data_IF_887950731248
#
_entry.id   IF_887950731248
#
_cell.length_a   1.000
_cell.length_b   1.000
_cell.length_c   1.000
_cell.angle_alpha   90.00
_cell.angle_beta   90.00
_cell.angle_gamma   90.00
#
_symmetry.space_group_name_H-M   'P 1'
#
loop_
_entity.id
_entity.type
_entity.pdbx_description
1 polymer ?
#
# COMPACT_ATOMS: atom_id res chain seq x y z
N UNK A 1 15.37 3.09 -15.82
CA UNK A 1 15.46 5.20 -15.80
C UNK A 1 16.37 5.29 -14.67
N UNK A 2 16.25 6.55 -14.25
CA UNK A 2 17.19 7.38 -13.96
C UNK A 2 16.30 8.03 -13.02
N UNK A 3 15.58 7.81 -12.22
CA UNK A 3 14.41 9.11 -11.30
C UNK A 3 15.37 10.31 -10.41
N UNK A 4 14.60 10.84 -10.32
CA UNK A 4 15.26 12.04 -9.07
C UNK A 4 14.55 11.39 -8.37
N UNK A 5 15.20 11.44 -7.00
CA UNK A 5 14.28 11.24 -5.62
C UNK A 5 14.20 12.40 -5.18
N UNK A 6 12.81 12.30 -4.60
CA UNK A 6 12.31 13.97 -4.51
C UNK A 6 11.55 13.30 -2.88
N UNK A 7 11.98 14.26 -2.04
CA UNK A 7 11.64 14.20 -0.58
C UNK A 7 11.07 15.40 -0.06
N UNK A 8 9.60 15.14 0.51
CA UNK A 8 8.86 16.06 0.37
C UNK A 8 8.77 16.59 2.09
N UNK A 9 9.16 17.45 3.10
CA UNK A 9 9.58 17.71 4.38
C UNK A 9 8.88 18.97 4.75
N UNK A 10 8.36 19.01 6.20
CA UNK A 10 7.84 20.11 6.40
C UNK A 10 8.45 20.79 7.77
N UNK A 11 8.51 20.47 8.93
CA UNK A 11 8.71 21.40 9.86
C UNK A 11 9.78 20.25 11.52
N UNK A 12 9.95 18.74 10.65
CA UNK A 12 10.77 17.86 11.40
C UNK A 12 11.83 17.73 11.15
N UNK A 13 12.91 18.30 11.72
CA UNK A 13 14.57 18.26 11.83
C UNK A 13 15.30 17.18 11.87
N UNK A 14 15.07 16.06 13.06
CA UNK A 14 15.80 14.94 12.99
C UNK A 14 14.46 13.98 11.84
N UNK A 15 13.76 14.19 11.57
CA UNK A 15 13.04 13.13 10.06
C UNK A 15 13.95 13.42 9.43
N UNK A 16 14.14 14.78 9.23
CA UNK A 16 14.59 14.91 7.32
C UNK A 16 16.36 14.68 7.69
N UNK A 17 17.15 14.98 8.59
CA UNK A 17 18.22 13.84 9.04
C UNK A 17 18.20 12.74 8.55
N UNK A 18 17.22 12.04 9.09
CA UNK A 18 17.31 10.43 9.33
C UNK A 18 17.04 10.24 7.87
N UNK A 19 16.16 10.62 7.52
CA UNK A 19 15.93 10.06 5.73
C UNK A 19 17.52 10.70 4.89
N UNK A 20 17.87 11.62 4.84
CA UNK A 20 19.45 12.26 4.26
C UNK A 20 20.31 11.31 4.83
N UNK A 21 20.58 10.63 5.77
CA UNK A 21 21.38 10.10 6.35
C UNK A 21 21.15 8.03 5.28
N UNK A 22 19.94 8.04 5.39
CA UNK A 22 19.67 6.47 4.77
C UNK A 22 19.89 7.00 3.15
N UNK A 23 19.25 7.41 2.43
CA UNK A 23 19.62 7.67 1.23
C UNK A 23 21.30 7.78 0.96
N UNK A 24 21.93 8.34 1.68
CA UNK A 24 23.16 8.91 1.49
C UNK A 24 23.95 7.43 1.62
N UNK A 25 23.14 6.39 1.94
CA UNK A 25 24.15 5.27 2.51
C UNK A 25 23.65 3.66 1.51
N UNK A 26 23.06 4.52 0.33
CA UNK A 26 22.55 3.71 -0.51
C UNK A 26 23.44 3.20 -2.00
N UNK A 27 22.53 2.16 -2.70
CA UNK A 27 22.98 1.68 -3.87
C UNK A 27 22.88 2.42 -4.71
N UNK A 28 23.83 3.10 -5.54
CA UNK A 28 23.43 3.97 -6.66
C UNK A 28 24.33 2.98 -7.70
N UNK A 29 23.17 2.74 -8.70
CA UNK A 29 23.59 1.87 -10.32
C UNK A 29 23.92 2.83 -11.08
N UNK A 30 23.43 3.98 -11.14
CA UNK A 30 23.53 4.96 -12.07
C UNK A 30 24.19 6.42 -11.85
N UNK A 31 25.00 7.43 -12.22
CA UNK A 31 25.68 8.65 -12.22
C UNK A 31 24.87 9.72 -12.26
N UNK A 32 24.75 10.50 -11.59
CA UNK A 32 23.88 11.88 -11.36
C UNK A 32 22.55 11.38 -11.65
N UNK A 33 22.62 11.01 -10.34
CA UNK A 33 20.85 10.70 -9.08
C UNK A 33 20.74 11.85 -9.20
N UNK A 34 19.47 12.66 -9.25
CA UNK A 34 19.34 14.34 -8.74
C UNK A 34 18.66 14.26 -7.59
N UNK A 35 18.25 14.94 -6.71
CA UNK A 35 18.32 15.07 -5.45
C UNK A 35 17.21 16.06 -5.39
N UNK A 36 15.65 16.34 -5.03
CA UNK A 36 15.09 17.32 -4.88
C UNK A 36 14.61 16.89 -3.35
N UNK A 37 15.09 18.11 -2.58
CA UNK A 37 14.18 18.50 -1.20
C UNK A 37 12.94 19.87 -1.10
N UNK A 38 11.95 19.08 -1.19
CA UNK A 38 10.74 19.98 -1.18
C UNK A 38 10.26 20.21 -0.12
N UNK A 39 10.53 21.44 0.57
CA UNK A 39 10.51 22.11 1.77
C UNK A 39 9.09 22.58 1.91
N UNK A 40 7.89 22.24 2.64
CA UNK A 40 6.25 23.34 2.83
C UNK A 40 7.17 24.49 3.48
N UNK A 41 5.77 25.23 3.30
CA UNK A 41 6.15 26.58 4.00
C UNK A 41 5.63 26.61 5.91
N UNK A 42 6.26 26.79 6.27
CA UNK A 42 5.95 26.90 7.72
C UNK A 42 6.52 28.17 8.09
N UNK A 43 5.95 29.29 8.87
CA UNK A 43 6.41 29.98 9.67
C UNK A 43 7.16 29.84 11.28
N UNK A 44 7.39 28.63 11.57
CA UNK A 44 8.40 28.52 12.85
C UNK A 44 9.38 27.86 12.57
N UNK A 45 10.37 27.81 13.72
CA UNK A 45 12.30 27.74 14.18
C UNK A 45 12.24 26.36 13.43
N UNK A 46 11.26 25.36 13.72
CA UNK A 46 11.81 23.81 13.18
C UNK A 46 11.55 23.93 11.75
N UNK A 47 10.47 24.19 10.82
CA UNK A 47 10.75 24.63 9.46
C UNK A 47 12.12 25.26 8.94
N UNK A 48 12.57 26.21 9.84
CA UNK A 48 13.61 27.00 9.78
C UNK A 48 15.62 26.51 9.85
N UNK A 49 15.03 25.22 10.73
CA UNK A 49 15.81 24.51 10.62
C UNK A 49 16.12 23.52 9.82
N UNK A 50 14.98 22.76 8.97
CA UNK A 50 14.54 21.91 8.07
C UNK A 50 15.09 22.88 6.99
N UNK A 51 14.72 23.79 6.68
CA UNK A 51 15.61 24.22 5.37
C UNK A 51 17.10 24.60 5.54
N UNK A 52 17.74 24.67 6.94
CA UNK A 52 18.80 24.58 6.78
C UNK A 52 19.55 23.50 6.53
N UNK A 53 19.00 22.08 7.59
CA UNK A 53 19.48 21.15 6.86
C UNK A 53 19.66 20.29 5.72
N UNK A 54 18.42 21.23 4.72
CA UNK A 54 18.02 20.75 3.70
C UNK A 54 19.55 21.60 2.64
N UNK A 55 19.80 22.73 3.06
CA UNK A 55 21.05 23.47 2.41
C UNK A 55 22.28 23.03 2.81
N UNK A 56 22.91 22.59 3.68
CA UNK A 56 24.05 22.10 4.22
C UNK A 56 24.23 20.79 4.03
N UNK A 57 23.12 19.90 3.50
CA UNK A 57 23.71 18.69 2.99
C UNK A 57 24.23 17.95 1.87
N UNK A 58 25.38 17.97 2.01
CA UNK A 58 26.14 17.29 0.90
C UNK A 58 25.48 16.13 -0.19
N UNK A 59 25.21 16.44 -1.21
CA UNK A 59 24.86 15.15 -2.56
C UNK A 59 25.53 14.50 -3.23
N UNK A 60 26.29 13.48 -2.65
CA UNK A 60 27.59 12.96 -3.59
C UNK A 60 27.17 12.36 -4.74
N UNK A 61 26.16 11.91 -5.31
CA UNK A 61 25.37 10.86 -6.06
C UNK A 61 24.73 11.74 -7.42
N UNK A 62 24.76 13.44 -7.52
CA UNK A 62 24.37 13.82 -8.77
C UNK A 62 24.10 15.68 -8.12
N UNK A 63 23.20 16.13 -8.87
CA UNK A 63 22.41 17.53 -8.47
C UNK A 63 21.75 17.67 -7.50
N UNK A 64 22.09 18.36 -6.33
CA UNK A 64 20.74 18.69 -5.56
C UNK A 64 20.59 20.01 -5.55
N UNK A 65 19.26 19.70 -5.84
CA UNK A 65 18.19 21.15 -5.77
C UNK A 65 16.95 21.33 -4.28
N UNK A 66 16.93 22.23 -3.69
CA UNK A 66 16.29 22.56 -2.30
C UNK A 66 14.95 23.60 -2.77
N UNK A 67 13.63 23.56 -2.87
CA UNK A 67 12.47 24.03 -2.90
C UNK A 67 12.06 24.49 -1.66
N UNK A 68 12.22 25.72 -0.89
CA UNK A 68 11.16 26.07 -0.38
C UNK A 68 10.02 26.93 -0.83
N UNK A 69 9.00 26.27 -0.51
CA UNK A 69 7.83 26.63 -1.24
C UNK A 69 7.36 28.50 -0.34
N UNK A 70 6.81 29.52 -1.01
CA UNK A 70 6.52 30.71 -1.14
C UNK A 70 5.07 30.86 0.15
N UNK A 71 4.54 29.89 -0.63
CA UNK A 71 2.81 29.56 0.43
C UNK A 71 2.70 28.00 1.36
N UNK A 72 1.96 27.78 1.88
CA UNK A 72 1.66 26.89 2.76
C UNK A 72 0.92 25.62 1.88
N UNK A 73 1.15 24.97 1.16
CA UNK A 73 0.35 24.06 0.23
C UNK A 73 -0.41 23.23 0.86
N UNK A 74 0.10 22.70 2.28
CA UNK A 74 -0.66 21.37 2.54
C UNK A 74 -0.11 20.26 2.09
N UNK A 75 -0.61 18.99 2.59
CA UNK A 75 -0.32 17.96 2.36
C UNK A 75 -0.66 17.44 1.17
N UNK A 76 -1.77 17.57 0.58
CA UNK A 76 -2.13 17.31 -0.59
C UNK A 76 -1.27 17.77 -2.20
N UNK A 77 -1.53 19.33 -2.01
CA UNK A 77 -0.90 19.92 -3.24
C UNK A 77 0.64 20.13 -2.98
N UNK A 78 1.26 19.86 -1.75
CA UNK A 78 2.43 19.22 -1.87
C UNK A 78 3.33 18.06 -2.47
N UNK A 79 2.50 17.06 -2.41
CA UNK A 79 2.80 15.40 -2.85
C UNK A 79 1.95 15.86 -4.45
N UNK A 80 0.91 16.78 -4.97
CA UNK A 80 0.99 16.63 -6.39
C UNK A 80 2.25 17.24 -7.07
N UNK A 81 2.89 18.31 -5.96
CA UNK A 81 3.62 18.94 -6.62
C UNK A 81 4.95 18.24 -6.95
N UNK A 82 5.39 17.76 -5.72
CA UNK A 82 6.25 16.53 -5.65
C UNK A 82 6.37 15.57 -7.11
N UNK A 83 5.11 15.12 -7.43
CA UNK A 83 4.91 14.17 -8.32
C UNK A 83 4.88 14.46 -9.71
N UNK A 84 4.44 15.43 -9.75
CA UNK A 84 4.80 17.10 -10.86
C UNK A 84 6.03 17.20 -11.13
N UNK A 85 6.90 17.04 -10.57
CA UNK A 85 8.21 17.07 -10.92
C UNK A 85 9.08 15.80 -12.01
N UNK A 86 7.97 14.66 -11.99
CA UNK A 86 8.04 14.03 -13.23
C UNK A 86 8.32 14.13 -14.48
N UNK A 87 7.66 15.57 -14.83
CA UNK A 87 8.03 16.41 -16.01
C UNK A 87 8.99 16.76 -16.54
N UNK A 88 9.56 17.11 -15.37
CA UNK A 88 11.78 17.50 -15.12
C UNK A 88 12.32 16.53 -15.75
N UNK A 89 12.03 15.47 -14.65
CA UNK A 89 13.07 14.40 -14.31
C UNK A 89 12.50 13.32 -14.89
N UNK A 90 11.40 12.91 -15.79
CA UNK A 90 10.93 11.77 -15.96
C UNK A 90 10.47 10.53 -15.23
N UNK A 91 10.97 10.60 -14.45
CA UNK A 91 10.85 9.86 -13.12
C UNK A 91 10.87 10.35 -11.95
N UNK A 92 10.67 9.85 -10.90
CA UNK A 92 10.55 10.20 -9.59
C UNK A 92 10.73 9.30 -8.61
N UNK A 93 11.54 9.19 -7.35
CA UNK A 93 10.79 8.46 -6.06
C UNK A 93 10.48 9.37 -5.50
N UNK A 94 9.23 9.42 -4.79
CA UNK A 94 8.58 10.60 -4.17
C UNK A 94 8.81 9.70 -2.06
N UNK A 95 9.51 10.09 -1.67
CA UNK A 95 9.35 10.05 -0.31
C UNK A 95 9.01 11.17 0.92
N UNK A 96 8.33 10.76 2.07
CA UNK A 96 8.30 11.41 2.96
C UNK A 96 9.29 11.52 4.03
N UNK A 97 9.48 12.65 4.90
CA UNK A 97 10.96 12.95 5.87
C UNK A 97 10.59 12.13 6.70
N UNK A 98 9.77 11.58 6.92
CA UNK A 98 9.73 10.34 8.17
C UNK A 98 9.71 9.09 7.88
N UNK A 99 10.34 8.85 6.40
CA UNK A 99 10.86 7.74 6.08
C UNK A 99 12.35 7.14 6.50
N UNK A 100 12.22 5.82 6.15
CA UNK A 100 13.99 5.72 6.34
C UNK A 100 13.78 4.30 4.85
N UNK A 101 15.33 4.48 4.30
CA UNK A 101 15.25 4.22 3.01
C UNK A 101 15.93 2.94 3.26
N UNK A 102 15.58 1.53 2.84
CA UNK A 102 17.04 -0.13 2.53
C UNK A 102 18.35 0.67 1.70
N UNK A 103 19.26 0.33 1.55
CA UNK A 103 20.27 0.79 0.41
C UNK A 103 19.82 0.44 -0.48
N UNK A 104 18.75 -0.77 -1.06
CA UNK A 104 18.68 -1.11 -2.10
C UNK A 104 17.30 -0.95 -2.94
N UNK A 105 16.87 0.78 -2.04
CA UNK A 105 15.85 1.42 -2.42
C UNK A 105 15.71 1.53 -4.10
N UNK A 106 16.87 2.28 -4.20
CA UNK A 106 17.10 3.14 -5.99
C UNK A 106 17.17 2.27 -6.93
N UNK A 107 17.90 1.00 -6.34
CA UNK A 107 17.81 -0.23 -7.72
C UNK A 107 16.57 -0.76 -8.18
N UNK A 108 15.73 -1.09 -6.86
CA UNK A 108 14.17 -1.69 -6.91
C UNK A 108 13.61 -0.51 -7.89
N UNK A 109 13.57 0.53 -7.67
CA UNK A 109 12.71 1.87 -7.70
C UNK A 109 12.52 1.98 -9.81
N UNK A 110 14.76 1.74 -9.66
CA UNK A 110 14.87 2.58 -11.55
C UNK A 110 14.48 1.11 -12.16
N UNK A 111 14.71 0.04 -11.68
CA UNK A 111 14.38 -1.80 -12.60
C UNK A 111 12.51 -1.19 -12.69
N UNK A 112 11.89 -1.04 -11.43
CA UNK A 112 10.44 -1.54 -11.79
C UNK A 112 9.84 -0.08 -12.54
N UNK A 113 10.27 0.80 -12.54
CA UNK A 113 9.72 1.90 -13.25
C UNK A 113 10.28 1.35 -14.76
N UNK A 114 11.66 1.06 -15.26
CA UNK A 114 12.06 0.13 -16.43
C UNK A 114 11.02 -0.45 -16.83
N UNK A 115 10.96 -1.18 -16.01
CA UNK A 115 10.44 -2.21 -16.92
C UNK A 115 8.55 -2.00 -16.80
N UNK A 116 7.81 -1.11 -15.82
CA UNK A 116 6.61 -1.13 -15.87
C UNK A 116 5.92 0.02 -16.88
N UNK A 117 6.65 1.25 -16.67
CA UNK A 117 6.36 2.16 -17.51
C UNK A 117 5.60 2.57 -18.45
N UNK A 118 5.48 1.84 -19.28
CA UNK A 118 4.62 1.90 -20.51
C UNK A 118 3.58 0.64 -20.62
N UNK A 119 3.49 -0.16 -19.37
CA UNK A 119 1.99 -1.26 -19.56
C UNK A 119 1.33 0.04 -18.63
N UNK A 120 -0.08 0.12 -19.28
CA UNK A 120 -1.26 1.24 -19.14
C UNK A 120 -1.78 0.85 -17.99
N UNK A 121 -1.66 -0.35 -17.46
CA UNK A 121 -1.86 -1.33 -16.20
C UNK A 121 -1.41 -0.48 -14.92
N UNK A 122 -0.07 -0.41 -15.28
CA UNK A 122 0.60 0.10 -13.94
C UNK A 122 0.67 1.32 -13.62
N UNK A 123 -0.19 1.83 -12.59
CA UNK A 123 -0.06 3.33 -11.93
C UNK A 123 0.99 3.93 -11.07
N UNK A 124 1.82 3.09 -10.62
CA UNK A 124 3.00 3.61 -9.96
C UNK A 124 3.54 2.21 -9.34
N UNK A 125 4.79 2.50 -8.58
CA UNK A 125 5.61 1.39 -7.71
C UNK A 125 5.62 1.94 -6.50
N UNK A 126 5.49 1.34 -5.36
CA UNK A 126 5.34 1.06 -3.97
C UNK A 126 6.46 0.50 -3.65
N UNK A 127 7.44 1.24 -2.72
CA UNK A 127 8.63 0.96 -2.08
C UNK A 127 8.60 0.15 -0.69
N UNK A 128 6.88 0.00 -0.31
CA UNK A 128 6.78 -0.67 1.31
C UNK A 128 5.89 -1.89 0.66
N UNK A 129 6.76 -3.10 1.44
CA UNK A 129 6.18 -3.98 1.80
C UNK A 129 4.87 -4.27 2.58
N UNK A 130 3.87 -4.16 2.03
CA UNK A 130 2.74 -4.27 2.88
C UNK A 130 1.86 -5.55 3.34
N UNK A 131 2.09 -5.49 4.44
CA UNK A 131 1.69 -6.69 5.77
C UNK A 131 0.54 -7.02 6.22
N UNK A 132 -0.61 -5.83 6.20
CA UNK A 132 -1.57 -5.54 7.06
C UNK A 132 -2.96 -5.34 5.59
N UNK A 133 -4.17 -5.79 5.69
CA UNK A 133 -5.21 -5.46 5.02
C UNK A 133 -5.29 -4.12 5.82
N UNK A 134 -5.53 -2.90 5.12
CA UNK A 134 -5.97 -1.75 5.39
C UNK A 134 -7.71 -1.44 5.90
N UNK A 135 -8.06 -2.24 6.29
CA UNK A 135 -9.92 -2.28 6.46
C UNK A 135 -9.86 -3.12 7.82
N UNK A 136 -9.07 -4.31 7.94
CA UNK A 136 -9.33 -5.21 9.10
C UNK A 136 -8.23 -5.08 10.31
N UNK A 137 -7.34 -4.79 10.01
CA UNK A 137 -5.64 -4.71 10.23
C UNK A 137 -4.81 -6.08 10.65
N UNK A 138 -5.82 -7.33 9.70
CA UNK A 138 -5.35 -8.57 9.81
C UNK A 138 -4.00 -8.70 8.60
N UNK A 139 -3.30 -9.59 9.12
CA UNK A 139 -2.27 -10.18 8.14
C UNK A 139 -2.64 -9.84 6.39
N UNK A 140 -1.76 -9.65 5.86
CA UNK A 140 -2.26 -9.80 4.60
C UNK A 140 -0.41 -10.04 4.12
N UNK A 141 -0.45 -10.97 3.52
CA UNK A 141 0.28 -12.01 2.93
C UNK A 141 0.26 -12.43 1.09
N UNK A 142 0.99 -11.80 0.11
CA UNK A 142 0.42 -11.84 -1.00
C UNK A 142 0.80 -13.26 -1.81
N UNK A 143 0.42 -13.77 -2.43
CA UNK A 143 0.55 -15.19 -2.80
C UNK A 143 2.03 -15.49 -3.35
N UNK A 144 3.14 -16.33 -2.73
CA UNK A 144 4.34 -16.55 -3.29
C UNK A 144 4.46 -16.89 -4.56
N UNK A 145 4.79 -16.09 -5.55
CA UNK A 145 4.65 -16.97 -7.36
C UNK A 145 6.22 -16.77 -7.72
N UNK A 146 6.96 -16.43 -6.68
CA UNK A 146 8.63 -16.79 -7.07
C UNK A 146 9.43 -15.18 -7.66
N UNK A 147 8.37 -14.06 -8.12
CA UNK A 147 9.14 -12.82 -8.01
C UNK A 147 9.36 -12.29 -7.10
N UNK A 148 9.51 -10.84 -7.36
CA UNK A 148 10.12 -9.80 -5.94
C UNK A 148 8.74 -8.47 -6.14
N UNK A 149 7.77 -8.81 -7.05
CA UNK A 149 7.14 -7.98 -7.14
C UNK A 149 5.32 -8.46 -6.84
N UNK A 150 4.74 -7.74 -6.83
CA UNK A 150 3.22 -8.34 -6.74
C UNK A 150 2.52 -6.83 -6.79
N UNK A 151 0.73 -7.17 -7.69
CA UNK A 151 0.64 -6.05 -7.79
C UNK A 151 -0.92 -5.85 -7.32
N UNK A 152 -1.06 -4.46 -6.27
CA UNK A 152 -2.58 -4.14 -5.77
C UNK A 152 -3.35 -2.79 -6.34
N UNK A 153 -3.81 -2.65 -5.86
CA UNK A 153 -5.52 -1.61 -6.43
C UNK A 153 -5.29 -0.88 -4.96
N UNK A 154 -4.09 -0.75 -4.86
CA UNK A 154 -4.06 0.30 -3.46
C UNK A 154 -2.50 1.47 -3.56
N UNK A 155 -2.58 2.59 -3.69
CA UNK A 155 -1.18 3.11 -3.88
C UNK A 155 -0.82 4.21 -2.30
N UNK A 156 -0.44 2.36 -1.86
CA UNK A 156 0.30 3.02 -0.67
C UNK A 156 1.43 4.04 -0.41
N UNK A 157 1.21 4.63 0.62
CA UNK A 157 1.86 6.44 0.43
C UNK A 157 3.36 6.45 1.17
N UNK A 158 3.80 4.67 1.85
CA UNK A 158 5.17 5.23 2.12
C UNK A 158 6.03 4.41 1.71
N UNK A 159 6.80 5.79 0.69
CA UNK A 159 7.54 5.73 -0.59
C UNK A 159 7.13 5.01 -1.99
N UNK A 160 7.00 5.92 -2.89
CA UNK A 160 6.45 5.69 -4.20
C UNK A 160 7.62 5.62 -5.36
N UNK A 161 7.30 5.60 -6.38
CA UNK A 161 7.45 5.85 -7.34
C UNK A 161 6.78 6.29 -8.92
N UNK A 162 6.60 6.96 -9.80
CA UNK A 162 6.15 7.48 -10.98
C UNK A 162 7.14 7.25 -11.95
N UNK A 163 6.79 7.12 -13.16
CA UNK A 163 7.33 8.13 -14.58
C UNK A 163 6.49 9.34 -15.14
N UNK A 164 7.03 9.73 -15.95
CA UNK A 164 5.96 10.82 -16.21
C UNK A 164 4.68 10.21 -16.77
N UNK A 165 4.97 9.02 -17.72
CA UNK A 165 3.49 8.36 -18.33
C UNK A 165 2.63 8.03 -17.38
N UNK A 166 2.66 7.54 -15.92
CA UNK A 166 2.23 7.21 -15.05
C UNK A 166 1.45 8.30 -14.68
N UNK A 167 2.31 9.56 -14.35
CA UNK A 167 1.93 10.76 -13.66
C UNK A 167 0.78 11.33 -14.66
N UNK A 168 1.35 11.69 -15.62
CA UNK A 168 0.21 12.30 -17.05
C UNK A 168 -0.74 11.69 -16.84
N UNK A 169 -1.33 10.17 -16.95
CA UNK A 169 -2.32 9.46 -16.96
C UNK A 169 -3.23 9.84 -15.65
N UNK A 170 -2.58 10.26 -14.46
CA UNK A 170 -3.35 10.59 -13.53
C UNK A 170 -3.97 11.49 -13.39
N UNK A 171 -2.77 12.84 -13.81
CA UNK A 171 -3.08 14.31 -14.16
C UNK A 171 -4.38 14.28 -15.16
N UNK A 172 -4.41 13.55 -16.24
CA UNK A 172 -5.59 14.00 -17.02
C UNK A 172 -6.76 12.97 -16.57
N UNK A 173 -6.58 12.17 -16.03
CA UNK A 173 -7.53 11.68 -15.23
C UNK A 173 -8.60 12.76 -14.11
N UNK A 174 -7.26 13.57 -13.77
CA UNK A 174 -7.85 14.42 -12.67
C UNK A 174 -8.51 15.73 -13.08
N UNK A 175 -8.14 15.77 -14.66
CA UNK A 175 -8.51 17.11 -15.45
C UNK A 175 -9.78 16.67 -15.70
N UNK A 176 -10.33 15.80 -15.72
CA UNK A 176 -11.53 15.62 -16.30
C UNK A 176 -13.05 15.97 -15.15
N UNK A 177 -12.46 16.46 -13.73
CA UNK A 177 -13.58 16.88 -13.09
C UNK A 177 -13.67 15.71 -11.49
N UNK A 178 -12.64 14.76 -11.87
CA UNK A 178 -12.52 14.11 -10.79
C UNK A 178 -12.25 14.17 -9.62
N UNK A 179 -12.69 14.10 -8.57
CA UNK A 179 -12.76 14.42 -7.26
C UNK A 179 -12.23 13.67 -5.76
N UNK A 180 -12.38 13.12 -5.47
CA UNK A 180 -12.35 12.70 -3.71
C UNK A 180 -13.75 11.65 -3.64
N UNK A 181 -13.39 10.02 -3.41
CA UNK A 181 -14.22 9.29 -3.17
C UNK A 181 -15.78 9.73 -2.52
N UNK A 182 -17.08 9.53 -3.11
CA UNK A 182 -18.34 9.92 -2.64
C UNK A 182 -19.19 8.18 -2.45
N UNK A 183 -20.16 8.34 -1.54
CA UNK A 183 -20.87 7.22 -1.42
C UNK A 183 -21.70 6.27 -3.17
N UNK A 184 -21.15 7.53 -4.05
CA UNK A 184 -21.82 6.62 -5.37
C UNK A 184 -20.40 5.72 -6.19
N UNK A 185 -19.10 5.71 -5.82
CA UNK A 185 -17.62 5.07 -5.60
C UNK A 185 -17.76 3.74 -5.38
N UNK A 186 -17.51 2.86 -6.17
CA UNK A 186 -17.24 1.33 -5.60
C UNK A 186 -15.79 1.02 -5.11
N UNK A 187 -15.81 1.51 -4.26
CA UNK A 187 -14.86 2.08 -3.02
C UNK A 187 -15.65 1.09 -1.68
N UNK A 188 -14.54 0.40 -0.76
CA UNK A 188 -15.04 0.10 0.81
C UNK A 188 -15.03 1.89 1.14
N UNK A 189 -16.06 1.38 2.16
CA UNK A 189 -16.71 2.94 2.75
C UNK A 189 -15.76 3.67 3.54
N UNK A 190 -14.77 2.72 4.26
CA UNK A 190 -13.87 4.00 4.67
C UNK A 190 -13.35 4.94 3.94
N UNK A 191 -12.73 4.89 2.82
CA UNK A 191 -12.22 6.10 1.72
C UNK A 191 -12.96 7.10 1.75
N UNK A 192 -14.64 6.96 2.21
CA UNK A 192 -15.17 8.29 2.15
C UNK A 192 -15.11 9.18 3.46
N UNK A 193 -14.15 8.83 4.23
CA UNK A 193 -14.38 9.69 5.67
C UNK A 193 -13.16 10.08 5.86
N UNK A 194 -11.76 9.97 4.71
CA UNK A 194 -10.69 10.64 5.10
C UNK A 194 -10.39 12.29 4.66
N UNK A 195 -9.62 12.86 5.67
CA UNK A 195 -9.42 14.69 5.76
C UNK A 195 -9.10 15.30 4.23
N UNK A 196 -9.57 16.14 3.85
CA UNK A 196 -9.67 16.86 2.76
C UNK A 196 -8.25 16.85 2.45
N UNK A 197 -7.87 17.08 3.12
CA UNK A 197 -5.90 17.33 2.28
C UNK A 197 -5.38 16.14 2.23
N UNK A 198 -6.06 14.94 2.17
CA UNK A 198 -5.62 13.58 2.28
C UNK A 198 -4.90 13.35 0.56
N UNK A 199 -4.61 12.75 -0.25
CA UNK A 199 -3.98 12.48 -1.33
C UNK A 199 -4.36 11.10 -1.82
N UNK A 200 -4.16 9.93 -0.85
CA UNK A 200 -4.31 8.38 -0.94
C UNK A 200 -5.69 8.48 -1.48
N UNK A 201 -6.87 8.67 -1.12
CA UNK A 201 -8.33 8.80 -1.41
C UNK A 201 -8.63 8.66 -2.69
N UNK A 202 -8.10 9.99 -3.39
CA UNK A 202 -7.80 9.91 -4.68
C UNK A 202 -7.31 9.04 -5.96
N UNK A 203 -6.25 9.20 -5.34
CA UNK A 203 -5.25 7.98 -5.95
C UNK A 203 -5.80 6.53 -6.02
N UNK A 204 -6.50 6.10 -4.93
CA UNK A 204 -6.80 5.15 -4.82
C UNK A 204 -8.65 4.77 -5.38
N UNK A 205 -9.02 6.13 -5.70
CA UNK A 205 -10.46 6.21 -6.90
C UNK A 205 -9.79 6.17 -7.95
N UNK A 206 -8.84 6.89 -8.49
CA UNK A 206 -8.19 6.68 -9.82
C UNK A 206 -7.83 5.06 -9.98
N UNK A 207 -7.03 4.67 -9.35
CA UNK A 207 -6.93 3.11 -9.53
C UNK A 207 -7.81 2.27 -9.57
N UNK A 208 -9.19 2.61 -8.71
CA UNK A 208 -10.40 1.61 -9.12
C UNK A 208 -10.99 2.27 -10.18
N UNK A 209 -11.28 3.33 -10.30
CA UNK A 209 -12.16 3.74 -11.28
C UNK A 209 -11.21 3.31 -13.09
N UNK A 210 -10.21 3.47 -13.19
CA UNK A 210 -9.10 2.97 -14.45
C UNK A 210 -8.81 1.71 -14.15
N UNK A 211 -8.88 0.54 -13.26
CA UNK A 211 -8.71 -0.35 -13.01
C UNK A 211 -6.86 -0.57 -13.12
N UNK A 212 -6.06 -0.15 -12.54
CA UNK A 212 -4.73 0.29 -12.71
C UNK A 212 -4.59 -0.36 -11.45
N UNK A 213 -3.24 -0.70 -11.52
CA UNK A 213 -2.59 -0.63 -9.90
C UNK A 213 -1.36 -0.92 -10.00
N UNK A 214 -0.81 -0.73 -8.31
CA UNK A 214 1.01 -0.36 -7.98
C UNK A 214 1.43 -1.86 -8.37
N UNK A 215 2.59 -1.76 -8.47
CA UNK A 215 3.63 -2.86 -8.07
C UNK A 215 4.12 -2.67 -6.84
N UNK A 216 4.37 -3.66 -6.21
CA UNK A 216 4.47 -3.55 -4.83
C UNK A 216 5.77 -4.37 -4.58
N UNK A 217 7.17 -4.13 -3.90
CA UNK A 217 7.95 -5.02 -3.49
C UNK A 217 7.45 -6.04 -2.50
N UNK A 218 8.11 -7.35 -2.38
CA UNK A 218 7.56 -8.08 -0.90
C UNK A 218 8.40 -7.95 0.05
N UNK A 219 9.49 -7.48 -0.15
CA UNK A 219 10.45 -6.98 0.78
C UNK A 219 10.17 -5.73 0.95
N UNK A 220 10.00 -5.14 2.33
CA UNK A 220 10.61 -3.53 2.40
C UNK A 220 11.53 -2.84 1.64
N UNK A 221 11.37 -1.78 1.07
CA UNK A 221 12.40 -0.89 0.31
C UNK A 221 12.19 0.49 1.28
N UNK A 222 11.07 0.27 2.38
CA UNK A 222 10.93 2.04 3.01
C UNK A 222 10.42 1.31 4.55
N UNK A 223 10.45 1.87 5.05
CA UNK A 223 10.17 2.17 6.46
C UNK A 223 9.45 3.21 7.11
N UNK A 224 8.16 3.23 8.07
CA UNK A 224 8.22 4.72 8.44
C UNK A 224 8.10 4.75 9.84
N UNK A 225 8.80 5.59 10.19
CA UNK A 225 8.90 6.26 11.78
C UNK A 225 7.75 6.31 12.84
N UNK A 226 6.68 6.40 12.02
CA UNK A 226 5.69 7.23 12.31
C UNK A 226 5.60 8.10 13.23
N UNK A 227 6.34 9.34 13.17
CA UNK A 227 7.04 10.49 13.60
C UNK A 227 5.38 11.08 13.48
N UNK A 228 5.36 12.17 14.98
CA UNK A 228 4.19 12.77 14.95
C UNK A 228 4.18 13.70 14.03
N UNK A 229 2.77 13.42 13.49
CA UNK A 229 2.88 14.40 12.28
C UNK A 229 0.86 14.57 12.23
N UNK A 230 0.02 14.77 11.17
CA UNK A 230 -1.08 15.22 10.37
C UNK A 230 -1.92 14.12 10.71
N UNK A 231 -1.55 12.64 10.77
CA UNK A 231 -2.24 11.27 10.54
C UNK A 231 -1.53 10.74 12.07
N UNK A 232 -0.75 11.24 13.05
CA UNK A 232 -0.63 10.82 14.30
C UNK A 232 -0.53 11.89 15.49
N UNK A 233 -0.99 11.47 16.30
CA UNK A 233 -1.02 12.01 17.60
C UNK A 233 0.11 11.75 18.87
N UNK A 234 0.34 10.45 18.17
CA UNK A 234 1.24 9.84 19.31
C UNK A 234 2.07 9.12 18.10
N UNK A 235 3.69 8.97 18.68
CA UNK A 235 4.42 8.47 17.60
C UNK A 235 4.13 7.04 17.15
N UNK A 236 3.90 6.11 16.32
CA UNK A 236 3.27 4.95 16.51
C UNK A 236 4.18 4.05 15.32
N UNK A 237 5.08 2.66 16.35
CA UNK A 237 5.81 1.82 15.32
C UNK A 237 4.76 0.88 14.19
N UNK A 238 3.52 0.89 14.59
CA UNK A 238 2.84 0.20 13.91
C UNK A 238 2.81 -0.29 12.11
N UNK A 239 3.66 0.78 11.61
CA UNK A 239 4.24 0.71 10.31
C UNK A 239 5.92 0.53 9.88
N UNK A 240 6.24 0.06 11.26
CA UNK A 240 7.53 -0.31 11.04
C UNK A 240 7.51 -1.88 10.41
N UNK A 241 8.38 -1.83 9.19
CA UNK A 241 8.90 -3.11 8.42
C UNK A 241 9.93 -3.79 8.22
N UNK A 242 10.60 -4.67 8.39
CA UNK A 242 12.13 -5.37 7.71
C UNK A 242 12.16 -4.39 6.22
N UNK A 243 13.25 -4.13 6.43
CA UNK A 243 14.40 -3.67 5.23
C UNK A 243 14.95 -4.91 4.69
N UNK A 244 14.80 -4.89 2.93
CA UNK A 244 15.83 -5.12 2.39
C UNK A 244 17.17 -4.43 2.26
N UNK A 245 18.45 -5.39 2.65
CA UNK A 245 19.88 -4.86 3.07
C UNK A 245 20.53 -4.68 1.73
N UNK A 246 20.45 -5.60 1.24
CA UNK A 246 21.03 -5.75 -0.11
C UNK A 246 20.72 -6.68 -1.18
N UNK A 247 20.33 -6.30 -2.39
CA UNK A 247 19.84 -7.04 -3.30
C UNK A 247 20.27 -6.25 -4.77
N UNK A 248 20.84 -6.93 -5.68
CA UNK A 248 21.27 -6.11 -6.86
C UNK A 248 20.31 -6.07 -8.00
N UNK A 249 19.49 -6.86 -7.97
CA UNK A 249 18.69 -7.73 -9.04
C UNK A 249 17.27 -7.74 -8.41
N UNK A 250 16.19 -7.58 -9.22
CA UNK A 250 15.13 -8.14 -8.51
C UNK A 250 14.60 -8.52 -9.97
N UNK A 251 13.76 -9.41 -9.75
CA UNK A 251 13.02 -10.46 -10.80
C UNK A 251 11.34 -10.28 -10.86
N UNK A 252 11.25 -9.12 -11.87
CA UNK A 252 9.92 -8.84 -12.16
C UNK A 252 9.16 -9.75 -13.28
N UNK A 253 7.56 -9.84 -13.49
CA UNK A 253 7.27 -10.17 -14.00
C UNK A 253 6.46 -9.51 -14.86
N UNK A 254 5.69 -9.43 -16.03
CA UNK A 254 4.29 -8.73 -17.07
C UNK A 254 3.53 -9.25 -16.34
N UNK A 255 2.43 -7.75 -16.12
CA UNK A 255 1.03 -7.97 -15.75
C UNK A 255 -0.24 -8.80 -15.99
N UNK A 256 0.42 -9.36 -17.27
CA UNK A 256 -0.07 -10.67 -17.43
C UNK A 256 0.18 -11.94 -17.30
N UNK A 257 1.52 -12.00 -17.15
CA UNK A 257 1.89 -13.50 -16.32
C UNK A 257 1.94 -13.54 -14.65
N UNK A 258 1.40 -12.50 -14.40
CA UNK A 258 1.39 -12.46 -12.72
C UNK A 258 0.71 -13.08 -12.27
N UNK A 259 0.18 -13.82 -10.89
CA UNK A 259 -0.50 -14.53 -10.36
C UNK A 259 -1.08 -13.76 -8.91
N UNK A 260 -0.32 -13.05 -8.80
CA UNK A 260 -0.32 -12.23 -7.36
C UNK A 260 -1.19 -10.60 -7.50
N UNK A 261 -1.86 -10.74 -8.08
CA UNK A 261 -2.63 -9.15 -8.54
C UNK A 261 -4.39 -9.42 -7.41
N UNK A 262 -4.27 -8.38 -6.80
CA UNK A 262 -4.98 -7.54 -5.88
C UNK A 262 -5.38 -6.47 -6.02
N UNK A 263 -7.29 -6.76 -5.73
CA UNK A 263 -8.01 -5.78 -5.92
C UNK A 263 -7.99 -4.64 -4.99
N UNK A 264 -8.86 -3.40 -4.64
CA UNK A 264 -8.72 -2.68 -3.52
C UNK A 264 -9.08 -3.09 -2.33
N UNK A 265 -9.72 -4.41 -2.41
CA UNK A 265 -10.24 -5.16 -1.05
C UNK A 265 -9.39 -6.42 -0.52
N UNK A 266 -7.95 -6.27 -1.12
CA UNK A 266 -7.00 -6.87 -1.09
C UNK A 266 -7.61 -8.24 -1.49
N UNK A 267 -8.17 -8.30 -1.99
CA UNK A 267 -8.64 -10.04 -2.36
C UNK A 267 -8.20 -10.24 -3.81
N UNK A 268 -7.75 -11.53 -4.39
CA UNK A 268 -7.11 -11.78 -5.34
C UNK A 268 -7.99 -12.17 -6.26
N UNK A 269 -7.69 -11.43 -7.56
CA UNK A 269 -8.39 -11.52 -8.77
C UNK A 269 -9.22 -12.59 -9.12
N UNK A 270 -10.16 -12.51 -9.20
CA UNK A 270 -11.14 -14.07 -9.80
C UNK A 270 -10.12 -14.79 -10.90
N UNK A 271 -9.71 -14.19 -12.04
CA UNK A 271 -8.87 -14.18 -13.22
C UNK A 271 -7.54 -15.29 -13.20
N UNK A 272 -6.99 -14.45 -11.74
CA UNK A 272 -5.91 -15.07 -11.30
C UNK A 272 -5.99 -16.66 -10.52
N UNK A 273 -6.57 -16.46 -9.86
CA UNK A 273 -7.14 -17.53 -9.04
C UNK A 273 -7.38 -18.79 -9.89
N UNK A 274 -8.28 -18.56 -10.92
CA UNK A 274 -8.31 -19.51 -11.91
C UNK A 274 -7.20 -19.67 -12.65
N UNK A 275 -6.32 -19.60 -13.14
CA UNK A 275 -5.20 -19.92 -13.09
C UNK A 275 -4.69 -21.18 -12.13
N UNK A 276 -4.97 -20.93 -10.78
CA UNK A 276 -4.09 -21.48 -9.80
C UNK A 276 -4.71 -22.39 -9.78
N UNK A 277 -5.97 -22.84 -9.94
CA UNK A 277 -7.22 -24.13 -9.73
C UNK A 277 -8.17 -24.13 -10.79
N UNK A 278 -9.00 -25.18 -10.59
CA UNK A 278 -9.79 -25.65 -11.67
C UNK A 278 -11.45 -25.30 -11.19
N UNK A 279 -11.50 -25.42 -9.52
CA UNK A 279 -12.38 -25.70 -9.03
C UNK A 279 -13.87 -24.60 -9.38
N UNK A 280 -13.35 -23.52 -9.65
CA UNK A 280 -14.22 -21.97 -9.95
C UNK A 280 -14.49 -21.69 -11.47
N UNK A 281 -13.52 -22.61 -12.49
CA UNK A 281 -13.71 -21.85 -13.75
C UNK A 281 -14.67 -21.49 -14.25
N UNK A 282 -15.68 -22.36 -13.68
CA UNK A 282 -17.57 -22.57 -14.26
C UNK A 282 -18.23 -21.27 -13.80
N UNK A 283 -17.85 -20.46 -13.04
CA UNK A 283 -18.60 -19.36 -12.45
C UNK A 283 -18.04 -17.82 -12.55
N UNK A 284 -18.78 -17.08 -12.89
CA UNK A 284 -18.73 -15.64 -12.97
C UNK A 284 -18.61 -15.23 -11.36
N UNK A 285 -17.64 -15.15 -10.58
CA UNK A 285 -17.35 -14.78 -9.11
C UNK A 285 -16.29 -13.75 -8.98
N UNK A 286 -16.71 -12.77 -7.34
CA UNK A 286 -16.00 -12.21 -6.80
C UNK A 286 -14.92 -12.87 -5.77
N UNK A 287 -14.11 -12.35 -5.34
CA UNK A 287 -13.65 -12.85 -3.93
C UNK A 287 -13.29 -11.90 -3.32
N UNK A 288 -13.95 -13.09 -2.01
CA UNK A 288 -14.36 -11.76 -0.25
C UNK A 288 -13.58 -12.71 0.52
N UNK A 289 -12.54 -12.93 0.65
CA UNK A 289 -12.10 -13.81 1.31
C UNK A 289 -11.84 -13.31 2.86
N UNK A 290 -11.76 -11.84 3.03
CA UNK A 290 -11.23 -10.79 4.33
C UNK A 290 -12.65 -10.94 4.73
N UNK A 291 -13.79 -10.91 4.09
CA UNK A 291 -15.10 -10.29 4.26
C UNK A 291 -14.96 -8.75 4.57
N UNK A 292 -14.85 -7.78 3.60
CA UNK A 292 -14.99 -6.98 3.97
C UNK A 292 -15.59 -5.82 2.60
N UNK A 293 -15.55 -6.73 1.37
CA UNK A 293 -16.79 -6.29 0.43
C UNK A 293 -18.26 -6.19 1.25
N UNK A 294 -18.62 -4.68 0.54
CA UNK A 294 -20.37 -4.59 1.27
C UNK A 294 -20.86 -5.27 0.20
N UNK A 295 -22.37 -5.15 0.03
CA UNK A 295 -23.05 -6.25 -1.18
C UNK A 295 -23.08 -5.01 -2.51
N UNK A 296 -22.95 -4.06 -2.28
CA UNK A 296 -22.76 -2.86 -3.65
C UNK A 296 -21.44 -3.09 -4.03
N UNK A 297 -20.42 -3.55 -3.67
CA UNK A 297 -19.04 -3.77 -3.69
C UNK A 297 -18.85 -5.73 -4.82
N UNK A 298 -19.62 -6.18 -4.28
CA UNK A 298 -20.12 -7.47 -5.80
C UNK A 298 -20.64 -7.40 -6.56
N UNK A 299 -20.17 -7.33 -7.72
CA UNK A 299 -21.26 -7.30 -9.13
C UNK A 299 -21.03 -8.11 -9.60
N UNK A 300 -20.55 -9.66 -9.23
CA UNK A 300 -20.83 -10.68 -9.79
C UNK A 300 -22.41 -12.30 -9.90
N UNK A 301 -22.55 -13.03 -9.94
CA UNK A 301 -23.95 -13.24 -9.64
C UNK A 301 -23.29 -14.48 -8.64
N UNK A 302 -21.76 -15.00 -8.60
CA UNK A 302 -21.23 -16.03 -7.61
C UNK A 302 -20.59 -15.29 -7.14
N UNK A 303 -20.01 -15.39 -5.64
CA UNK A 303 -19.07 -15.00 -5.08
C UNK A 303 -18.29 -15.57 -3.84
N UNK A 304 -17.17 -16.12 -3.77
CA UNK A 304 -16.49 -16.72 -3.07
C UNK A 304 -15.56 -16.05 -1.80
N UNK A 305 -16.67 -16.32 -0.60
CA UNK A 305 -16.44 -15.48 0.53
C UNK A 305 -16.14 -16.01 1.95
N UNK A 306 -15.44 -16.02 3.01
CA UNK A 306 -16.03 -16.35 4.25
C UNK A 306 -17.04 -15.83 4.89
N UNK A 307 -17.75 -15.21 4.49
CA UNK A 307 -18.97 -14.81 4.99
C UNK A 307 -20.18 -16.37 5.06
N UNK A 308 -21.50 -16.03 5.97
CA UNK A 308 -22.24 -17.46 5.99
C UNK A 308 -23.18 -16.93 4.92
N UNK A 309 -23.21 -18.34 4.29
CA UNK A 309 -24.42 -18.41 3.03
C UNK A 309 -25.46 -19.57 3.44
N UNK A 310 -26.52 -19.44 2.95
CA UNK A 310 -27.68 -20.14 2.90
C UNK A 310 -27.66 -21.43 2.08
N UNK A 311 -26.87 -21.40 1.08
CA UNK A 311 -26.89 -22.40 -0.22
C UNK A 311 -25.59 -22.23 -0.39
N UNK A 312 -24.49 -22.89 -0.06
CA UNK A 312 -23.23 -23.05 -0.36
C UNK A 312 -23.27 -24.03 -1.42
N UNK A 313 -22.84 -23.62 -2.55
CA UNK A 313 -21.94 -24.44 -3.62
C UNK A 313 -20.97 -24.84 -4.00
N UNK A 314 -20.20 -24.34 -3.40
CA UNK A 314 -18.69 -25.83 -3.04
C UNK A 314 -18.52 -25.02 -1.62
N UNK A 315 -17.06 -25.28 -1.16
CA UNK A 315 -16.72 -25.00 0.51
C UNK A 315 -15.43 -25.59 0.24
N UNK A 316 -14.09 -25.12 0.99
CA UNK A 316 -13.41 -25.42 1.65
C UNK A 316 -12.91 -25.20 2.88
N UNK A 317 -12.24 -25.53 3.50
CA UNK A 317 -11.32 -25.24 4.62
C UNK A 317 -10.61 -23.50 4.76
N UNK A 318 -10.62 -23.69 5.99
CA UNK A 318 -9.41 -22.17 6.70
C UNK A 318 -8.51 -22.14 7.36
N UNK A 319 -7.20 -23.45 7.01
CA UNK A 319 -6.17 -23.96 7.08
C UNK A 319 -4.92 -23.59 6.52
N UNK A 320 -4.59 -23.16 6.12
CA UNK A 320 -3.42 -22.78 4.90
C UNK A 320 -3.46 -21.77 4.71
N UNK A 321 -1.90 -20.92 4.84
CA UNK A 321 -2.01 -19.42 5.05
C UNK A 321 -1.33 -19.20 3.38
N UNK A 322 -1.45 -17.74 2.85
CA UNK A 322 -2.95 -17.24 3.02
C UNK A 322 -3.87 -17.83 2.73
N UNK A 323 -5.14 -17.05 2.70
CA UNK A 323 -6.21 -17.93 2.48
C UNK A 323 -6.91 -18.49 1.37
N UNK A 324 -5.80 -17.77 0.21
CA UNK A 324 -6.44 -18.63 -1.77
C UNK A 324 -5.58 -19.83 -0.66
N UNK A 325 -4.57 -20.06 -0.64
CA UNK A 325 -4.23 -21.45 -0.76
C UNK A 325 -5.13 -22.47 -0.32
N UNK A 326 -6.38 -22.17 0.77
CA UNK A 326 -7.11 -23.76 1.32
C UNK A 326 -8.19 -23.93 -0.04
N UNK A 327 -8.31 -22.70 -1.11
CA UNK A 327 -9.23 -22.63 -2.29
C UNK A 327 -7.73 -23.31 -3.56
N UNK A 328 -7.12 -23.03 -3.52
CA UNK A 328 -5.97 -23.60 -4.28
C UNK A 328 -5.71 -25.06 -4.07
N UNK A 329 -5.81 -25.22 -3.04
CA UNK A 329 -5.11 -26.82 -2.54
C UNK A 329 -6.80 -27.97 -2.30
N UNK A 330 -7.82 -26.87 -2.71
CA UNK A 330 -8.71 -27.85 -2.43
C UNK A 330 -9.10 -28.24 -1.26
N UNK A 331 -8.81 -27.66 0.08
CA UNK A 331 -8.66 -27.47 1.51
C UNK A 331 -10.03 -28.31 2.41
N UNK A 332 -10.23 -29.36 2.38
CA UNK A 332 -11.61 -29.42 3.01
C UNK A 332 -12.35 -28.57 3.71
N UNK A 333 -13.51 -28.07 4.03
CA UNK A 333 -14.31 -27.74 5.46
C UNK A 333 -15.15 -26.81 4.79
N UNK A 334 -15.63 -25.91 5.65
CA UNK A 334 -16.74 -25.04 5.08
C UNK A 334 -16.92 -23.59 5.93
N UNK A 335 -15.73 -22.90 6.08
CA UNK A 335 -15.02 -21.78 6.41
C UNK A 335 -14.99 -20.31 5.45
N UNK A 336 -14.73 -21.27 4.31
CA UNK A 336 -14.70 -20.66 3.02
C UNK A 336 -16.28 -21.22 2.03
N UNK A 337 -17.13 -20.63 1.12
CA UNK A 337 -17.75 -20.83 0.62
C UNK A 337 -17.97 -20.08 -1.21
N UNK A 338 -17.92 -20.92 -1.85
CA UNK A 338 -18.75 -20.58 -3.22
C UNK A 338 -20.25 -20.19 -3.23
N UNK A 339 -21.15 -19.38 -3.43
CA UNK A 339 -22.34 -19.37 -3.55
C UNK A 339 -22.81 -18.20 -4.71
N UNK A 340 -24.62 -18.46 -4.73
CA UNK A 340 -24.60 -17.02 -4.96
C UNK A 340 -24.89 -15.67 -4.45
N UNK A 341 -24.33 -14.73 -4.90
CA UNK A 341 -24.41 -13.29 -4.25
C UNK A 341 -25.68 -13.17 -3.38
N UNK A 342 -26.89 -13.31 -3.89
CA UNK A 342 -28.18 -13.57 -3.40
C UNK A 342 -28.52 -14.53 -1.68
N UNK A 343 -27.86 -15.45 -1.72
CA UNK A 343 -27.48 -16.41 -0.33
C UNK A 343 -26.67 -15.75 0.66
N UNK A 344 -25.42 -14.80 0.31
CA UNK A 344 -24.65 -14.35 1.33
C UNK A 344 -25.75 -13.89 2.57
N UNK A 345 -25.27 -14.09 3.79
CA UNK A 345 -25.86 -13.53 4.88
C UNK A 345 -25.27 -12.43 5.39
N UNK A 346 -25.76 -11.05 5.67
CA UNK A 346 -25.65 -10.05 6.06
C UNK A 346 -26.37 -9.73 7.19
N UNK A 347 -26.67 -10.38 8.22
CA UNK A 347 -27.57 -9.86 9.36
C UNK A 347 -26.23 -10.01 10.07
N UNK A 348 -26.52 -9.49 10.94
CA UNK A 348 -25.86 -8.95 12.79
C UNK A 348 -24.98 -10.40 13.05
N UNK A 349 -25.79 -11.39 12.93
CA UNK A 349 -25.24 -12.65 13.84
C UNK A 349 -24.26 -13.37 12.99
N UNK A 350 -24.64 -13.11 11.32
CA UNK A 350 -23.49 -13.98 10.33
C UNK A 350 -22.50 -12.82 10.36
N UNK A 351 -22.36 -11.58 10.43
CA UNK A 351 -21.15 -10.46 10.60
C UNK A 351 -20.51 -11.07 11.61
N UNK A 352 -20.83 -10.98 12.91
CA UNK A 352 -19.79 -11.64 14.22
C UNK A 352 -19.40 -12.83 13.85
N UNK A 353 -20.23 -13.65 13.75
CA UNK A 353 -19.66 -14.90 13.18
C UNK A 353 -18.33 -14.83 12.10
N UNK A 354 -18.40 -14.20 11.32
CA UNK A 354 -17.90 -14.05 10.19
C UNK A 354 -16.18 -13.47 10.77
N UNK A 355 -16.35 -12.38 11.46
CA UNK A 355 -15.43 -11.72 12.26
C UNK A 355 -14.73 -12.77 13.20
N UNK A 356 -15.80 -13.89 13.80
CA UNK A 356 -15.07 -14.62 14.50
C UNK A 356 -13.86 -15.92 13.89
N UNK A 357 -14.67 -16.14 12.53
CA UNK A 357 -13.71 -17.00 11.80
C UNK A 357 -12.77 -16.25 11.23
N UNK A 358 -12.43 -14.96 11.13
CA UNK A 358 -11.28 -14.43 10.86
C UNK A 358 -10.29 -14.20 11.80
N UNK A 359 -10.86 -13.83 12.62
CA UNK A 359 -10.18 -13.48 13.86
C UNK A 359 -9.31 -15.11 14.35
N UNK A 360 -10.04 -16.12 14.55
CA UNK A 360 -9.49 -17.24 14.87
C UNK A 360 -8.17 -17.66 13.57
N UNK A 361 -8.88 -18.11 12.66
CA UNK A 361 -7.74 -18.10 11.11
C UNK A 361 -6.20 -16.84 11.60
N UNK A 362 -6.78 -15.56 11.77
CA UNK A 362 -5.58 -14.71 11.47
C UNK A 362 -4.70 -15.29 12.87
N UNK A 363 -5.07 -15.38 14.25
CA UNK A 363 -4.51 -15.74 15.32
C UNK A 363 -3.94 -16.74 15.05
N UNK A 364 -4.44 -17.94 14.69
CA UNK A 364 -4.34 -19.22 14.55
C UNK A 364 -4.47 -20.02 16.05
N UNK A 365 -5.29 -19.72 16.21
CA UNK A 365 -6.56 -19.94 17.09
C UNK A 365 -5.82 -19.74 18.58
N UNK A 366 -4.51 -19.19 18.96
CA UNK A 366 -3.48 -18.63 19.67
C UNK A 366 -4.64 -17.81 20.60
N UNK A 367 -4.84 -18.46 21.79
CA UNK A 367 -5.38 -17.06 23.10
C UNK A 367 -4.71 -16.14 23.31
N UNK A 368 -5.12 -14.85 23.56
CA UNK A 368 -4.92 -13.78 23.74
C UNK A 368 -4.07 -14.33 25.09
N UNK A 369 -3.18 -13.91 25.99
CA UNK A 369 -2.50 -14.44 27.06
C UNK A 369 -3.37 -13.22 28.02
N UNK A 370 -4.02 -14.50 28.73
CA UNK A 370 -4.51 -13.27 29.64
C UNK A 370 -3.99 -13.51 31.23
N UNK A 371 -3.12 -14.26 31.11
CA UNK A 371 -1.94 -13.78 32.00
C UNK A 371 -0.66 -12.40 32.36
N UNK A 372 -0.38 -12.34 30.51
CA UNK A 372 0.47 -11.29 30.05
C UNK A 372 -0.19 -9.95 30.24
N UNK A 373 -1.36 -10.24 29.83
CA UNK A 373 -2.52 -8.82 29.82
C UNK A 373 -2.76 -8.50 31.87
N UNK A 374 -3.06 -9.46 32.65
CA UNK A 374 -2.71 -9.15 34.09
C UNK A 374 -1.43 -8.93 34.42
N UNK A 375 -0.48 -9.25 34.01
CA UNK A 375 0.65 -8.68 34.04
C UNK A 375 1.32 -7.26 33.22
N UNK A 376 0.72 -6.97 32.68
CA UNK A 376 0.55 -5.40 32.13
C UNK A 376 -0.20 -4.68 32.44
N UNK A 377 -1.01 -5.14 33.07
CA UNK A 377 -2.40 -4.16 34.02
C UNK A 377 -1.70 -3.71 35.49
N UNK A 378 -0.77 -4.47 36.15
CA UNK A 378 -0.16 -4.77 37.00
C UNK A 378 1.20 -3.63 36.99
N UNK A 379 1.80 -3.99 36.05
CA UNK A 379 2.84 -3.02 35.39
C UNK A 379 2.91 -1.78 35.43
N UNK A 380 1.18 -1.58 34.70
CA UNK A 380 1.00 0.17 34.73
C UNK A 380 0.44 0.68 36.00
N UNK A 381 0.20 -0.13 37.02
CA UNK A 381 -0.44 0.39 38.35
C UNK A 381 1.01 0.28 38.99
N UNK A 382 2.04 -0.57 38.98
CA UNK A 382 3.15 -0.15 39.73
C UNK A 382 4.18 0.98 39.01
N UNK A 383 3.54 1.68 38.23
CA UNK A 383 4.30 2.41 37.65
C UNK A 383 3.93 4.07 37.24
N UNK A 384 2.22 4.23 38.05
CA UNK A 384 1.81 5.02 38.36
C UNK A 384 2.49 5.45 40.56
#
# INVERSE_FOLDING_TARGET
MNPAIVISAYNRPHALERILSSISQAQYVQRDVPLVISIDRGDDERNNQVAAIANQFEWKFGPKQVIHHSNHLGLLQHIFFCGGLTNTYDAVISLEDDLYVSPSFYVYASQALNFYHDDPRIAGVSLYALWFNGYTKQPFVPLADGTDGFFLQIPYTQGQAWSKRQWERFTAWRARGNTRPGRGDNLHEMWFHFDAQDHFPILTKYLVETNQYYVYSRVSLTTGFGDQGTHFSNASSFFQVPLERCKPSYHLNPFDQATSVYDSFFEIRSDRLNRLTGALRDYDYSVDLYATKSRRNIFTEYVLTSRRSRAPIRSFGKAMFPHEMNVIENIPGSEIVLCKTSDVRWDWLAEIETKKINHDYFTRKQPTSKKLWLQFALLKLLRR
#
